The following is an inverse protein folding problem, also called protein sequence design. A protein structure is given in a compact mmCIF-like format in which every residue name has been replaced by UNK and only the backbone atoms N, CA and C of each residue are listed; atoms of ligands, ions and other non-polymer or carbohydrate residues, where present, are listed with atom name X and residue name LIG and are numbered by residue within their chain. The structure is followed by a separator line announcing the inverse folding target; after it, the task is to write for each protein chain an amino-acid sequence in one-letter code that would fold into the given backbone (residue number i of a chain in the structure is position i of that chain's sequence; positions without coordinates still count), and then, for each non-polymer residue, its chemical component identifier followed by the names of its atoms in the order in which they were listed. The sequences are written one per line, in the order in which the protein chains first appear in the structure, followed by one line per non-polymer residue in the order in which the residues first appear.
data_IF_754820342130
#
_entry.id   IF_754820342130
#
_cell.length_a   1.000
_cell.length_b   1.000
_cell.length_c   1.000
_cell.angle_alpha   90.00
_cell.angle_beta   90.00
_cell.angle_gamma   90.00
#
_symmetry.space_group_name_H-M   'P 1'
#
loop_
_entity.id
_entity.type
_entity.pdbx_description
1 polymer ?
#
# COMPACT_ATOMS: atom_id res chain seq x y z
N UNK A 1 23.96 -29.55 -9.10
CA UNK A 1 23.95 -28.21 -8.60
C UNK A 1 23.56 -27.43 -9.50
N UNK A 2 22.05 -27.37 -9.67
CA UNK A 2 21.26 -26.37 -10.84
C UNK A 2 21.14 -24.77 -10.02
N UNK A 3 21.79 -23.73 -10.37
CA UNK A 3 21.40 -22.86 -10.47
C UNK A 3 20.11 -22.37 -10.82
N UNK A 4 19.46 -22.51 -10.04
CA UNK A 4 18.00 -21.46 -10.26
C UNK A 4 18.50 -20.35 -10.92
N UNK A 5 18.48 -19.80 -11.88
CA UNK A 5 18.07 -18.58 -12.52
C UNK A 5 16.75 -17.95 -11.84
N UNK A 6 16.87 -17.28 -10.85
CA UNK A 6 16.00 -16.32 -9.78
C UNK A 6 15.34 -14.91 -10.34
N UNK A 7 14.29 -15.67 -11.20
CA UNK A 7 13.97 -14.36 -11.69
C UNK A 7 13.44 -13.49 -10.64
N UNK A 8 13.57 -12.40 -10.35
CA UNK A 8 13.45 -11.37 -9.64
C UNK A 8 11.91 -11.43 -9.34
N UNK A 9 11.32 -12.05 -8.18
CA UNK A 9 9.78 -12.02 -7.81
C UNK A 9 9.51 -10.86 -7.31
N UNK A 10 8.90 -9.75 -7.76
CA UNK A 10 8.40 -9.01 -7.36
C UNK A 10 7.41 -8.72 -6.30
N UNK A 11 7.67 -8.71 -4.82
CA UNK A 11 7.22 -8.61 -3.63
C UNK A 11 6.50 -7.84 -3.40
N UNK A 12 5.00 -7.69 -3.59
CA UNK A 12 4.22 -6.74 -3.22
C UNK A 12 3.22 -6.60 -2.19
N UNK A 13 3.06 -6.13 -1.37
CA UNK A 13 1.83 -5.90 -0.01
C UNK A 13 1.18 -5.06 0.59
N UNK A 14 -0.01 -5.15 0.49
CA UNK A 14 -0.61 -3.84 0.72
C UNK A 14 -0.87 -3.92 2.47
N UNK A 15 -0.95 -2.96 3.03
CA UNK A 15 -0.64 -3.01 4.26
C UNK A 15 -2.25 -2.29 5.24
N UNK A 16 -3.36 -2.72 5.65
CA UNK A 16 -4.71 -2.45 5.43
C UNK A 16 -5.00 -2.26 7.04
N UNK A 17 -5.88 -1.22 7.62
CA UNK A 17 -6.65 -1.88 9.04
C UNK A 17 -7.34 -2.77 9.45
N UNK A 18 -8.31 -2.87 8.01
CA UNK A 18 -8.40 -4.59 8.37
C UNK A 18 -9.24 -5.03 6.62
N UNK A 19 -9.44 -6.26 6.63
CA UNK A 19 -10.07 -6.38 5.42
C UNK A 19 -11.56 -6.47 5.45
N UNK A 20 -12.47 -5.61 6.13
CA UNK A 20 -13.97 -5.52 6.66
C UNK A 20 -14.52 -5.07 5.27
N UNK A 21 -15.96 -5.06 4.89
CA UNK A 21 -16.59 -4.90 4.18
C UNK A 21 -15.98 -3.48 3.64
N UNK A 22 -15.68 -2.83 2.59
CA UNK A 22 -15.34 -1.64 2.37
C UNK A 22 -15.09 -1.20 0.95
N UNK A 23 -15.08 -0.64 0.10
CA UNK A 23 -14.95 -0.02 -1.28
C UNK A 23 -13.62 -0.62 -1.64
N UNK A 24 -12.57 -0.08 -0.84
CA UNK A 24 -11.49 -0.17 -0.39
C UNK A 24 -10.70 -1.83 -0.54
N UNK A 25 -11.00 -2.61 0.27
CA UNK A 25 -11.22 -3.88 0.27
C UNK A 25 -11.64 -4.81 -0.51
N UNK A 26 -12.58 -4.42 -1.56
CA UNK A 26 -13.63 -4.92 -2.64
C UNK A 26 -12.72 -4.77 -3.70
N UNK A 27 -12.04 -3.70 -4.15
CA UNK A 27 -11.51 -3.40 -5.29
C UNK A 27 -9.71 -3.65 -4.75
N UNK A 28 -9.05 -3.77 -3.84
CA UNK A 28 -7.72 -4.60 -3.46
C UNK A 28 -8.19 -5.66 -3.21
N UNK A 29 -9.00 -6.43 -3.13
CA UNK A 29 -8.92 -7.86 -2.60
C UNK A 29 -8.72 -8.23 -4.72
N UNK A 30 -10.24 -7.44 -5.32
CA UNK A 30 -10.36 -7.97 -6.85
C UNK A 30 -9.04 -7.22 -7.22
N UNK A 31 -8.38 -6.79 -7.32
CA UNK A 31 -7.03 -6.07 -8.21
C UNK A 31 -5.72 -7.51 -7.40
N UNK A 32 -6.19 -7.69 -6.47
CA UNK A 32 -4.70 -8.17 -6.10
C UNK A 32 -5.18 -10.12 -6.42
N UNK A 33 -6.46 -10.41 -6.34
CA UNK A 33 -6.71 -12.07 -7.13
C UNK A 33 -6.75 -11.71 -8.37
N UNK A 34 -6.63 -10.90 -9.57
CA UNK A 34 -6.49 -10.92 -10.60
C UNK A 34 -5.15 -11.11 -11.06
N UNK A 35 -4.42 -10.05 -10.09
CA UNK A 35 -2.59 -10.58 -10.14
C UNK A 35 -2.22 -11.90 -10.33
N UNK A 36 -2.94 -13.23 -9.54
CA UNK A 36 -2.29 -14.27 -9.58
C UNK A 36 -2.26 -14.87 -11.02
N UNK A 37 -2.58 -14.50 -12.06
CA UNK A 37 -2.43 -14.98 -13.27
C UNK A 37 -0.63 -14.77 -13.15
N UNK A 38 -0.25 -13.57 -12.75
CA UNK A 38 0.97 -13.46 -12.77
C UNK A 38 1.92 -14.28 -12.00
N UNK A 39 3.06 -14.87 -12.45
CA UNK A 39 3.29 -15.99 -11.71
C UNK A 39 4.69 -15.04 -11.09
N UNK A 40 4.88 -14.06 -11.70
CA UNK A 40 6.32 -13.78 -11.44
C UNK A 40 6.21 -12.31 -10.15
N UNK A 41 4.48 -12.17 -9.74
CA UNK A 41 4.11 -11.09 -8.64
C UNK A 41 3.85 -12.02 -7.60
N UNK A 42 4.60 -11.57 -6.21
CA UNK A 42 4.03 -12.00 -4.82
C UNK A 42 3.20 -11.16 -4.36
N UNK A 43 1.96 -11.58 -4.20
CA UNK A 43 0.81 -10.81 -3.49
C UNK A 43 0.58 -10.96 -2.14
N UNK A 44 0.54 -10.08 -1.17
CA UNK A 44 0.60 -10.34 0.12
C UNK A 44 -0.34 -9.24 1.08
N UNK A 45 -1.28 -9.68 2.01
CA UNK A 45 -2.06 -8.11 2.69
C UNK A 45 -1.56 -8.22 4.14
N UNK A 46 -1.47 -7.17 4.38
CA UNK A 46 -0.94 -7.19 5.69
C UNK A 46 -2.09 -6.43 6.71
N UNK A 47 -3.18 -6.83 7.71
CA UNK A 47 -3.88 -6.56 8.37
C UNK A 47 -3.53 -6.19 10.22
N UNK A 48 -4.34 -4.92 10.27
CA UNK A 48 -4.01 -4.80 11.90
C UNK A 48 -5.30 -5.77 12.68
N UNK A 49 -6.62 -5.64 11.96
CA UNK A 49 -7.58 -6.18 12.82
C UNK A 49 -7.88 -7.15 11.64
N UNK A 50 -8.46 -8.74 12.38
CA UNK A 50 -9.01 -9.53 11.44
C UNK A 50 -10.38 -9.05 11.13
N UNK A 51 -10.96 -9.36 9.86
CA UNK A 51 -12.22 -9.02 9.50
C UNK A 51 -12.55 -10.40 8.85
N UNK A 52 -14.09 -10.04 8.07
CA UNK A 52 -14.70 -11.09 7.09
C UNK A 52 -14.42 -10.59 6.17
N UNK A 53 -13.62 -10.74 4.98
CA UNK A 53 -13.54 -10.29 3.87
C UNK A 53 -14.72 -10.15 2.93
N UNK A 54 -14.89 -9.48 2.20
CA UNK A 54 -16.39 -9.17 1.33
C UNK A 54 -16.32 -10.07 0.03
N UNK A 55 -15.14 -10.56 -0.27
CA UNK A 55 -14.21 -11.56 -1.00
C UNK A 55 -13.81 -12.14 -0.84
N UNK A 56 -13.88 -13.49 -1.11
CA UNK A 56 -12.83 -14.50 -1.13
C UNK A 56 -11.21 -13.95 -1.56
N UNK A 57 -10.44 -13.87 -0.57
CA UNK A 57 -9.03 -13.75 -1.07
C UNK A 57 -8.07 -15.06 -1.28
N UNK A 58 -7.35 -14.60 -2.47
CA UNK A 58 -6.36 -15.78 -3.19
C UNK A 58 -4.97 -15.57 -2.82
N UNK A 59 -4.66 -14.71 -2.13
CA UNK A 59 -3.36 -14.28 -1.79
C UNK A 59 -3.23 -14.54 -0.33
N UNK A 60 -1.60 -14.34 0.32
CA UNK A 60 -1.30 -14.48 1.40
C UNK A 60 -1.88 -13.18 2.76
N UNK A 61 -2.38 -13.38 3.63
CA UNK A 61 -3.30 -12.49 4.51
C UNK A 61 -2.33 -13.00 5.97
N UNK A 62 -1.40 -11.86 6.38
CA UNK A 62 -0.50 -11.83 7.75
C UNK A 62 -0.93 -10.26 8.69
N UNK A 63 -0.70 -10.71 9.65
CA UNK A 63 -0.73 -9.59 10.95
C UNK A 63 0.01 -8.74 10.42
N UNK A 64 0.09 -7.20 10.81
CA UNK A 64 1.26 -6.33 10.99
C UNK A 64 2.04 -6.78 11.64
N UNK A 65 1.92 -7.11 12.53
CA UNK A 65 3.30 -8.11 13.52
C UNK A 65 4.53 -8.94 13.12
N UNK A 66 3.96 -9.29 11.68
CA UNK A 66 4.87 -10.28 10.58
C UNK A 66 5.46 -8.79 9.47
N UNK A 67 5.29 -7.95 9.80
CA UNK A 67 5.65 -6.83 8.55
C UNK A 67 6.96 -6.59 8.95
N UNK A 68 7.93 -6.95 10.42
CA UNK A 68 9.27 -6.56 9.86
C UNK A 68 10.06 -8.08 9.45
N UNK A 69 10.13 -8.74 8.95
CA UNK A 69 10.50 -9.38 8.58
C UNK A 69 10.12 -9.82 7.06
N UNK A 70 9.65 -8.75 6.52
CA UNK A 70 9.09 -8.76 4.69
C UNK A 70 10.19 -8.06 4.14
N UNK A 71 10.25 -7.87 3.46
CA UNK A 71 11.12 -8.13 1.71
C UNK A 71 10.62 -7.60 1.05
N UNK A 72 10.51 -6.58 0.55
CA UNK A 72 9.75 -6.23 -0.86
C UNK A 72 9.05 -4.50 -0.89
N UNK A 73 7.79 -4.60 -1.41
CA UNK A 73 7.41 -3.43 -1.48
C UNK A 73 6.06 -3.56 -0.73
N UNK A 74 5.79 -2.23 0.28
CA UNK A 74 4.64 -2.14 1.14
C UNK A 74 3.54 -0.88 0.89
N UNK A 75 2.70 -1.02 0.28
CA UNK A 75 1.55 0.23 0.14
C UNK A 75 0.70 -0.08 1.10
N UNK A 76 0.42 1.20 2.08
CA UNK A 76 -0.39 1.77 2.55
C UNK A 76 -1.48 2.37 2.71
N UNK A 77 -2.91 2.32 3.14
CA UNK A 77 -3.79 3.09 2.31
C UNK A 77 -4.15 3.82 3.67
N UNK A 78 -3.48 4.39 5.16
CA UNK A 78 -3.85 5.09 5.73
C UNK A 78 -2.65 5.27 6.68
N UNK A 79 -2.97 6.64 7.49
CA UNK A 79 -1.99 7.39 8.12
C UNK A 79 -1.26 6.62 9.45
N UNK A 80 -2.41 5.93 10.22
CA UNK A 80 -1.71 5.19 11.23
C UNK A 80 -1.00 3.83 10.69
N UNK A 81 -1.37 2.99 9.61
CA UNK A 81 -0.46 1.87 9.13
C UNK A 81 0.99 2.37 8.38
N UNK A 82 0.56 3.95 7.70
CA UNK A 82 1.86 4.31 6.91
C UNK A 82 3.01 5.06 7.83
N UNK A 83 2.80 5.23 9.07
CA UNK A 83 3.56 6.07 10.18
C UNK A 83 3.86 4.44 10.97
N UNK A 84 2.74 2.71 11.45
CA UNK A 84 3.53 1.58 11.43
C UNK A 84 4.77 0.71 10.39
N UNK A 85 4.32 1.40 9.52
CA UNK A 85 5.37 1.01 8.00
C UNK A 85 6.87 1.33 7.99
N UNK A 86 7.04 3.32 8.11
CA UNK A 86 7.94 4.07 8.90
C UNK A 86 8.56 3.70 9.77
N UNK A 87 8.04 3.23 11.16
CA UNK A 87 8.60 2.38 12.22
C UNK A 87 8.97 1.26 12.17
N UNK A 88 8.58 0.33 11.03
CA UNK A 88 8.89 -1.03 10.64
C UNK A 88 10.39 -0.86 10.56
N UNK A 89 11.61 -1.84 11.00
CA UNK A 89 13.01 -1.35 10.29
C UNK A 89 13.11 -2.77 9.18
N UNK A 90 12.32 -2.51 8.36
CA UNK A 90 12.71 -3.25 6.97
C UNK A 90 13.30 -2.53 5.98
N UNK A 91 14.04 -3.41 5.12
CA UNK A 91 14.25 -3.38 3.57
C UNK A 91 13.44 -3.22 2.96
N UNK A 92 11.77 -2.54 3.33
CA UNK A 92 10.99 -2.36 1.60
C UNK A 92 10.98 -0.89 1.61
N UNK A 93 10.53 -0.85 0.20
CA UNK A 93 9.95 0.13 -0.52
C UNK A 93 8.79 0.55 0.48
N UNK A 94 8.56 1.88 0.83
CA UNK A 94 7.16 1.97 1.20
C UNK A 94 6.33 3.08 0.32
N UNK A 95 5.53 2.56 0.51
CA UNK A 95 4.33 3.74 -0.35
C UNK A 95 3.45 4.10 0.31
N UNK A 96 2.53 5.15 0.05
CA UNK A 96 1.64 5.71 1.09
C UNK A 96 0.66 5.87 0.05
N UNK A 97 -0.64 4.84 -0.38
CA UNK A 97 -1.64 5.06 -1.25
C UNK A 97 -2.69 5.79 -0.69
N UNK A 98 -3.17 7.05 -1.58
CA UNK A 98 -4.08 7.10 -0.74
C UNK A 98 -5.37 7.25 -1.35
N UNK A 99 -6.19 6.76 -0.08
CA UNK A 99 -7.42 5.80 -0.91
C UNK A 99 -8.48 7.15 -0.44
N UNK A 100 -8.98 7.51 0.69
CA UNK A 100 -9.32 8.61 1.04
C UNK A 100 -8.72 9.58 2.24
N UNK A 101 -9.00 10.75 2.43
CA UNK A 101 -7.97 11.95 2.96
C UNK A 101 -8.81 11.40 4.30
N UNK A 102 -8.44 11.80 5.76
CA UNK A 102 -8.60 11.34 6.62
C UNK A 102 -8.77 12.31 7.66
N UNK A 103 -8.38 13.48 7.57
CA UNK A 103 -8.40 14.35 8.09
C UNK A 103 -9.55 15.49 7.51
N UNK A 104 -10.61 15.11 6.60
CA UNK A 104 -11.88 15.44 6.14
C UNK A 104 -12.91 14.82 7.10
N UNK A 105 -12.34 13.49 7.48
CA UNK A 105 -13.60 13.02 8.55
C UNK A 105 -13.04 12.87 9.91
N UNK A 106 -11.78 13.10 10.20
CA UNK A 106 -11.34 12.82 11.92
C UNK A 106 -10.48 13.90 11.78
N UNK A 107 -10.85 14.83 12.98
CA UNK A 107 -9.43 15.60 13.74
C UNK A 107 -7.94 15.25 13.51
N UNK A 108 -7.57 15.21 12.95
CA UNK A 108 -5.78 14.57 12.88
C UNK A 108 -4.72 15.70 13.55
N UNK A 109 -3.48 15.23 13.87
CA UNK A 109 -2.65 16.39 14.48
C UNK A 109 -2.00 16.38 13.00
N UNK A 110 -1.62 17.71 12.42
CA UNK A 110 -1.09 18.33 11.30
C UNK A 110 0.05 18.20 11.56
N UNK A 111 0.84 18.50 12.60
CA UNK A 111 2.30 18.38 12.71
C UNK A 111 2.73 16.81 12.71
N UNK A 112 1.97 15.82 13.12
CA UNK A 112 2.62 14.23 13.00
C UNK A 112 2.34 13.83 11.45
N UNK A 113 1.05 14.29 10.84
CA UNK A 113 0.60 13.97 9.22
C UNK A 113 2.27 14.57 8.34
N UNK A 114 2.49 15.75 8.50
CA UNK A 114 3.07 16.85 7.67
C UNK A 114 4.61 15.57 8.07
N UNK A 115 4.88 15.15 8.91
CA UNK A 115 5.95 14.46 9.75
C UNK A 115 6.04 13.14 8.84
N UNK A 116 5.00 12.63 8.83
CA UNK A 116 4.84 11.08 8.08
C UNK A 116 4.81 11.44 7.11
N UNK A 117 4.22 12.12 6.19
CA UNK A 117 4.01 12.25 4.70
C UNK A 117 4.87 12.91 3.61
N UNK A 118 5.97 13.75 4.39
CA UNK A 118 7.04 14.44 4.31
C UNK A 118 8.42 13.40 4.17
N UNK A 119 8.07 12.64 5.31
CA UNK A 119 9.12 11.53 5.75
C UNK A 119 9.92 11.29 3.89
N UNK A 120 10.81 11.08 3.36
CA UNK A 120 11.95 11.37 2.21
C UNK A 120 11.82 9.49 2.27
N UNK A 121 11.71 8.52 2.96
CA UNK A 121 11.97 7.61 2.38
C UNK A 121 10.21 6.70 2.41
N UNK A 122 9.40 7.66 2.03
CA UNK A 122 8.19 7.36 1.67
C UNK A 122 7.72 7.55 0.37
N UNK A 123 7.27 7.24 -0.72
CA UNK A 123 6.63 7.25 -1.70
C UNK A 123 5.29 7.41 -2.09
N UNK A 124 4.79 8.70 -1.98
CA UNK A 124 3.42 9.27 -2.47
C UNK A 124 2.22 8.60 -3.33
N UNK A 125 1.76 7.90 -3.69
CA UNK A 125 0.36 6.96 -4.53
C UNK A 125 -1.15 8.02 -4.28
N UNK A 126 -1.68 8.54 -5.70
CA UNK A 126 -2.55 9.18 -5.47
C UNK A 126 -3.88 8.85 -5.86
N UNK A 127 -5.08 8.42 -5.78
CA UNK A 127 -5.85 7.85 -6.32
C UNK A 127 -6.65 8.89 -7.71
N UNK A 128 -7.15 9.65 -7.62
CA UNK A 128 -7.19 10.58 -9.00
C UNK A 128 -6.67 12.17 -8.58
N UNK A 129 -6.55 12.73 -9.76
CA UNK A 129 -5.53 13.89 -9.74
C UNK A 129 -6.35 15.20 -8.64
N UNK A 130 -7.55 14.85 -8.31
CA UNK A 130 -8.13 15.81 -7.11
C UNK A 130 -6.94 15.47 -6.31
N UNK A 131 -6.84 13.65 -5.59
CA UNK A 131 -6.01 14.04 -4.30
C UNK A 131 -5.21 14.22 -4.65
N UNK A 132 -3.96 13.91 -5.84
CA UNK A 132 -2.69 14.46 -5.69
C UNK A 132 -2.88 16.10 -5.59
N UNK A 133 -3.35 16.98 -6.27
CA UNK A 133 -3.34 18.63 -5.90
C UNK A 133 -3.51 18.65 -4.51
N UNK A 134 -4.71 18.02 -3.99
CA UNK A 134 -4.59 18.10 -2.72
C UNK A 134 -3.64 18.18 -1.54
N UNK A 135 -2.81 16.62 -1.77
CA UNK A 135 -1.84 16.40 -1.21
C UNK A 135 -0.59 17.04 -1.20
N UNK A 136 -0.18 17.84 -2.81
CA UNK A 136 0.45 18.28 -3.19
C UNK A 136 0.78 19.57 -2.76
N UNK A 137 -0.71 20.47 -2.50
CA UNK A 137 -1.01 21.63 -1.90
C UNK A 137 -0.79 21.28 -0.18
N UNK A 138 -1.14 20.24 0.66
CA UNK A 138 -1.34 19.95 1.92
C UNK A 138 0.37 19.91 2.12
N UNK A 139 1.46 19.17 1.43
CA UNK A 139 2.14 18.60 2.03
C UNK A 139 3.66 18.93 1.37
N UNK A 140 3.41 19.73 -0.02
CA UNK A 140 4.86 20.29 -0.87
C UNK A 140 5.44 19.58 -1.29
N UNK A 141 4.63 17.89 -1.40
CA UNK A 141 5.83 16.76 -2.45
C UNK A 141 5.08 16.23 -3.07
N UNK A 142 5.12 15.84 -3.99
CA UNK A 142 5.22 15.56 -5.60
C UNK A 142 4.47 14.15 -5.24
N UNK A 143 3.57 13.57 -5.52
CA UNK A 143 3.11 12.59 -6.08
C UNK A 143 3.63 11.71 -6.89
N UNK A 144 4.29 10.56 -7.01
CA UNK A 144 5.10 9.47 -7.72
C UNK A 144 3.58 8.93 -9.06
N UNK A 145 2.55 8.71 -8.54
CA UNK A 145 1.52 8.69 -9.46
C UNK A 145 0.05 8.30 -9.17
N UNK A 146 -0.75 8.73 -10.19
CA UNK A 146 -2.04 8.80 -9.93
C UNK A 146 -2.31 6.91 -10.54
N UNK A 147 -3.07 6.04 -9.30
CA UNK A 147 -3.61 4.87 -9.51
C UNK A 147 -5.24 5.36 -9.29
N UNK A 148 -5.72 4.48 -10.30
CA UNK A 148 -7.54 4.77 -9.87
C UNK A 148 -7.68 3.39 -9.37
N UNK A 149 -8.33 3.10 -8.23
CA UNK A 149 -9.24 1.86 -7.86
C UNK A 149 -8.25 0.95 -7.84
N UNK A 150 -7.16 1.33 -7.23
CA UNK A 150 -6.44 -0.24 -7.49
C UNK A 150 -5.88 -1.12 -8.76
N UNK A 151 -5.80 0.00 -9.64
CA UNK A 151 -5.33 -0.68 -11.11
C UNK A 151 -4.20 -1.31 -11.03
N UNK A 152 -4.23 -2.21 -11.13
CA UNK A 152 -3.04 -3.24 -11.15
C UNK A 152 -2.16 -3.24 -12.54
N UNK A 153 -2.06 -2.42 -13.76
CA UNK A 153 -1.41 -2.26 -14.49
C UNK A 153 -0.94 -0.90 -14.49
N UNK A 154 -1.18 0.24 -13.43
CA UNK A 154 -0.76 1.34 -13.32
C UNK A 154 0.08 1.66 -11.74
N UNK A 155 -0.58 0.35 -11.22
CA UNK A 155 0.50 0.04 -10.04
C UNK A 155 1.66 -0.59 -10.14
N UNK A 156 2.06 -1.83 -10.94
CA UNK A 156 2.54 -2.45 -11.85
C UNK A 156 4.00 -1.34 -11.89
N UNK A 157 3.80 -0.64 -12.75
CA UNK A 157 4.29 0.58 -13.47
C UNK A 157 5.02 1.14 -12.29
N UNK A 158 4.68 2.05 -11.62
CA UNK A 158 4.99 2.59 -10.27
C UNK A 158 5.88 2.05 -9.51
N UNK A 159 5.48 0.53 -9.11
CA UNK A 159 6.38 -0.22 -8.45
C UNK A 159 7.68 -1.03 -9.04
N UNK A 160 7.37 -0.86 -10.00
CA UNK A 160 8.74 -1.35 -10.77
C UNK A 160 9.57 -0.50 -11.22
N UNK A 161 9.43 0.54 -11.30
CA UNK A 161 10.59 1.52 -11.47
C UNK A 161 11.20 2.36 -10.07
#
# INVERSE_FOLDING_TARGET
MVQQTGKNMINISALVKDLAPSQNSFYLIKSFNSMIKNTDISTSVFFHRQAVPPVRTLFSCRSTYCLSSYHGKVISTSLEETQTSLKASNNSDKFYYVWDLEWLHNPVNFGTVMDIVRDDRLKIIARSKSHADVIENFSNKEVVGIVEDWNTEQLLELVTE
#
